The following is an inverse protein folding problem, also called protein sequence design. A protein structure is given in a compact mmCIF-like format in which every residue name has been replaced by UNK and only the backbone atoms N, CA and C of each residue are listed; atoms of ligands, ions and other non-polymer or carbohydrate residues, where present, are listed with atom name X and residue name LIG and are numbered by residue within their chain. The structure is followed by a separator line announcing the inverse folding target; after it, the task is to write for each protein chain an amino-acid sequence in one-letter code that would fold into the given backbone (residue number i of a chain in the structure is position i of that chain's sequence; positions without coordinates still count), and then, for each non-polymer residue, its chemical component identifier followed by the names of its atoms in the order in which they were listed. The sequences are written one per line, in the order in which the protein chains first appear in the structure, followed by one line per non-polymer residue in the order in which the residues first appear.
data_IF_033271910000
#
_entry.id   IF_033271910000
#
_cell.length_a   1.000
_cell.length_b   1.000
_cell.length_c   1.000
_cell.angle_alpha   90.00
_cell.angle_beta   90.00
_cell.angle_gamma   90.00
#
_symmetry.space_group_name_H-M   'P 1'
#
loop_
_entity.id
_entity.type
_entity.pdbx_description
1 polymer ?
#
# COMPACT_ATOMS: atom_id res chain seq x y z
N UNK A 1 -13.06 23.37 -42.53
CA UNK A 1 -12.43 22.86 -43.38
C UNK A 1 -11.71 21.39 -42.70
N UNK A 2 -12.14 20.60 -44.44
CA UNK A 2 -11.71 19.28 -44.24
C UNK A 2 -10.51 18.73 -44.58
N UNK A 3 -9.51 18.05 -43.81
CA UNK A 3 -8.29 17.65 -44.30
C UNK A 3 -8.67 15.72 -43.31
N UNK A 4 -8.93 14.99 -44.44
CA UNK A 4 -8.79 13.37 -44.26
C UNK A 4 -7.04 13.05 -44.79
N UNK A 5 -6.52 12.28 -44.41
CA UNK A 5 -5.42 11.69 -45.10
C UNK A 5 -5.32 9.98 -44.18
N UNK A 6 -5.48 8.68 -44.64
CA UNK A 6 -5.59 7.96 -45.44
C UNK A 6 -4.40 6.94 -45.28
N UNK A 7 -4.87 5.85 -44.45
CA UNK A 7 -4.12 5.03 -44.90
C UNK A 7 -2.41 4.15 -45.49
N UNK A 8 -2.19 4.12 -44.93
CA UNK A 8 -1.37 2.91 -45.85
C UNK A 8 -0.97 1.31 -45.07
N UNK A 9 -1.45 0.32 -45.81
CA UNK A 9 -1.01 -0.65 -45.22
C UNK A 9 -0.18 -1.39 -45.92
N UNK A 10 0.62 -2.33 -45.29
CA UNK A 10 1.57 -3.01 -45.97
C UNK A 10 2.11 -4.46 -45.40
N UNK A 11 1.30 -5.41 -46.22
CA UNK A 11 1.73 -7.01 -45.76
C UNK A 11 2.99 -7.44 -45.95
N UNK A 12 3.55 -8.18 -45.52
CA UNK A 12 4.78 -8.71 -45.83
C UNK A 12 4.58 -9.92 -45.22
N UNK A 13 4.49 -10.98 -46.16
CA UNK A 13 4.78 -12.69 -46.31
C UNK A 13 5.75 -12.84 -46.59
N UNK A 14 6.42 -13.55 -45.33
CA UNK A 14 7.77 -14.98 -45.75
C UNK A 14 7.70 -16.32 -45.00
N UNK A 15 6.93 -16.87 -46.34
CA UNK A 15 7.16 -18.26 -46.08
C UNK A 15 8.71 -18.52 -46.12
N UNK A 16 9.03 -19.24 -45.12
CA UNK A 16 9.84 -20.39 -45.19
C UNK A 16 10.09 -21.79 -44.71
N UNK A 17 9.28 -22.73 -45.43
CA UNK A 17 9.79 -23.92 -45.06
C UNK A 17 11.11 -24.95 -44.80
N UNK A 18 11.22 -25.55 -43.67
CA UNK A 18 12.17 -26.20 -43.37
C UNK A 18 11.82 -27.22 -42.88
N UNK A 19 11.67 -28.41 -43.37
CA UNK A 19 11.55 -30.00 -42.86
C UNK A 19 12.70 -30.34 -42.00
N UNK A 20 12.47 -30.97 -40.32
CA UNK A 20 13.31 -31.28 -39.79
C UNK A 20 12.92 -31.89 -38.63
N UNK A 21 12.84 -33.44 -38.59
CA UNK A 21 12.08 -33.68 -37.75
C UNK A 21 13.55 -34.29 -36.99
N UNK A 22 12.62 -34.62 -35.62
CA UNK A 22 13.39 -34.67 -34.20
C UNK A 22 12.66 -34.32 -32.82
N UNK A 23 11.84 -35.43 -33.04
CA UNK A 23 10.95 -35.29 -31.32
C UNK A 23 11.85 -34.95 -30.33
N UNK A 24 11.30 -34.10 -30.02
CA UNK A 24 11.75 -33.68 -28.42
C UNK A 24 10.56 -33.30 -28.41
N UNK A 25 9.62 -34.44 -26.93
CA UNK A 25 8.60 -34.60 -26.35
C UNK A 25 8.70 -33.14 -25.22
N UNK A 26 7.74 -32.00 -25.20
CA UNK A 26 8.26 -30.94 -24.47
C UNK A 26 7.96 -31.11 -23.20
N UNK A 27 9.00 -31.03 -22.47
CA UNK A 27 8.65 -31.33 -20.94
C UNK A 27 7.70 -30.82 -20.53
N UNK A 28 6.53 -31.59 -20.29
CA UNK A 28 5.46 -30.78 -19.41
C UNK A 28 5.79 -30.12 -18.31
N UNK A 29 5.54 -28.55 -17.83
CA UNK A 29 6.15 -27.98 -16.86
C UNK A 29 5.18 -28.45 -15.82
N UNK A 30 5.16 -28.64 -15.42
CA UNK A 30 4.71 -29.72 -13.69
C UNK A 30 4.65 -27.86 -13.18
N UNK A 31 3.24 -27.45 -13.67
CA UNK A 31 2.52 -26.20 -12.15
C UNK A 31 2.33 -27.21 -11.49
N UNK A 32 3.30 -27.16 -10.19
CA UNK A 32 2.86 -27.60 -8.52
C UNK A 32 2.35 -26.98 -8.40
N UNK A 33 0.94 -27.14 -8.89
CA UNK A 33 -0.32 -26.52 -7.85
C UNK A 33 -0.30 -26.66 -5.96
N UNK A 34 0.36 -25.56 -5.90
CA UNK A 34 0.29 -25.34 -4.42
C UNK A 34 -1.49 -25.69 -3.71
N UNK A 35 -1.27 -26.08 -2.81
CA UNK A 35 -2.91 -26.52 -2.37
C UNK A 35 -3.08 -25.31 -1.76
N UNK A 36 -4.33 -24.74 -1.37
CA UNK A 36 -4.82 -23.36 -1.35
C UNK A 36 -4.62 -23.33 0.83
N UNK A 37 -4.23 -24.50 1.36
CA UNK A 37 -4.00 -24.94 2.80
C UNK A 37 -2.57 -24.17 3.11
N UNK A 38 -1.39 -24.97 2.21
CA UNK A 38 -0.14 -24.49 2.15
C UNK A 38 0.24 -22.93 1.48
N UNK A 39 -0.53 -22.15 0.65
CA UNK A 39 -0.38 -21.42 0.13
C UNK A 39 -0.84 -20.56 1.39
N UNK A 40 -1.83 -20.42 1.96
CA UNK A 40 -2.10 -19.89 3.56
C UNK A 40 -1.42 -19.59 4.49
N UNK A 41 -0.69 -20.85 4.33
CA UNK A 41 0.38 -20.83 5.31
C UNK A 41 1.77 -20.32 4.63
N UNK A 42 1.84 -20.32 4.12
CA UNK A 42 3.23 -19.38 3.36
C UNK A 42 2.97 -17.58 3.58
N UNK A 43 2.09 -17.47 3.33
CA UNK A 43 1.74 -16.15 3.19
C UNK A 43 1.70 -15.42 4.37
N UNK A 44 0.75 -16.56 5.62
CA UNK A 44 0.84 -15.72 6.82
C UNK A 44 2.42 -15.65 7.85
N UNK A 45 2.82 -16.73 7.68
CA UNK A 45 4.08 -17.17 7.65
C UNK A 45 5.34 -16.09 7.39
N UNK A 46 5.29 -15.32 6.10
CA UNK A 46 5.61 -14.18 5.77
C UNK A 46 5.38 -12.69 6.49
N UNK A 47 4.02 -12.57 6.42
CA UNK A 47 3.44 -11.71 7.01
C UNK A 47 3.81 -11.40 8.46
N UNK A 48 3.95 -12.76 9.32
CA UNK A 48 4.00 -12.94 10.61
C UNK A 48 5.88 -12.49 11.01
N UNK A 49 6.60 -12.85 9.92
CA UNK A 49 8.10 -12.78 10.10
C UNK A 49 8.37 -10.91 9.26
N UNK A 50 8.08 -10.86 8.43
CA UNK A 50 8.11 -9.32 8.58
C UNK A 50 7.60 -7.92 9.75
N UNK A 51 6.47 -8.70 10.46
CA UNK A 51 6.19 -7.66 10.99
C UNK A 51 6.87 -7.75 12.39
N UNK A 52 8.06 -8.14 12.42
CA UNK A 52 9.20 -8.51 13.93
C UNK A 52 10.16 -7.75 13.45
N UNK A 53 10.43 -7.39 12.29
CA UNK A 53 11.47 -6.31 11.63
C UNK A 53 11.00 -4.87 10.96
N UNK A 54 12.25 -4.12 11.50
CA UNK A 54 12.60 -3.32 10.81
C UNK A 54 12.33 -3.37 9.50
N UNK A 55 11.81 -2.31 8.23
CA UNK A 55 11.64 -2.35 6.81
C UNK A 55 11.55 -1.29 6.51
N UNK A 56 12.34 -0.80 5.43
CA UNK A 56 11.99 -0.04 4.38
C UNK A 56 10.45 0.19 3.40
N UNK A 57 10.11 0.91 3.77
CA UNK A 57 8.36 0.44 2.44
C UNK A 57 8.34 1.59 2.26
N UNK A 58 8.05 1.55 0.69
CA UNK A 58 7.21 2.76 -0.50
C UNK A 58 5.64 2.05 -0.62
N UNK A 59 5.18 3.32 -0.83
CA UNK A 59 3.97 3.08 -0.90
C UNK A 59 3.45 3.75 -2.48
N UNK A 60 2.73 4.03 -3.45
CA UNK A 60 2.07 4.17 -4.47
C UNK A 60 0.58 3.96 -4.11
N UNK A 61 -0.39 5.13 -4.44
CA UNK A 61 -1.44 4.94 -4.46
C UNK A 61 -2.31 5.50 -5.47
N UNK A 62 -3.35 5.44 -6.07
CA UNK A 62 -4.45 5.51 -6.37
C UNK A 62 -5.94 5.64 -6.14
N UNK A 63 -6.86 6.89 -5.80
CA UNK A 63 -7.70 7.13 -5.72
C UNK A 63 -8.52 7.72 -7.10
N UNK A 64 -9.48 6.86 -7.42
CA UNK A 64 -10.12 7.60 -8.81
C UNK A 64 -11.62 7.64 -8.03
N UNK A 65 -12.10 9.07 -8.37
CA UNK A 65 -13.61 9.50 -7.55
C UNK A 65 -14.28 10.26 -8.46
N UNK A 66 -15.58 10.15 -9.07
CA UNK A 66 -15.90 10.78 -10.07
C UNK A 66 -15.38 11.45 -11.50
N UNK A 67 -14.61 10.56 -11.75
CA UNK A 67 -13.53 10.99 -12.68
C UNK A 67 -12.14 11.38 -12.47
N UNK A 68 -12.13 11.75 -11.29
CA UNK A 68 -11.14 12.25 -11.21
C UNK A 68 -9.93 11.60 -10.32
N UNK A 69 -8.75 11.44 -10.36
CA UNK A 69 -7.76 10.83 -9.89
C UNK A 69 -6.57 11.80 -8.98
N UNK A 70 -6.59 10.95 -8.04
CA UNK A 70 -5.66 11.84 -7.00
C UNK A 70 -4.71 10.31 -6.63
N UNK A 71 -3.75 10.89 -6.69
CA UNK A 71 -2.00 9.94 -6.48
C UNK A 71 -1.18 10.33 -5.65
N UNK A 72 -0.65 9.57 -4.88
CA UNK A 72 -0.21 9.30 -3.72
C UNK A 72 0.90 8.76 -3.76
N UNK A 73 2.12 8.69 -2.96
CA UNK A 73 3.24 8.07 -3.50
C UNK A 73 3.95 8.68 -2.00
N UNK A 74 5.01 7.52 -1.84
CA UNK A 74 6.16 8.10 -0.14
C UNK A 74 6.88 6.56 0.16
N UNK A 75 7.74 7.05 1.16
CA UNK A 75 8.76 5.71 1.14
C UNK A 75 8.82 6.29 2.78
N UNK A 76 9.17 5.62 3.78
CA UNK A 76 10.03 5.49 4.79
C UNK A 76 10.48 4.19 5.61
N UNK A 77 10.95 4.40 6.50
CA UNK A 77 11.99 3.10 7.20
C UNK A 77 10.71 3.14 9.05
N UNK A 78 10.28 2.12 9.15
CA UNK A 78 9.30 1.82 10.13
C UNK A 78 9.75 -0.04 11.07
N UNK A 79 10.47 0.33 12.12
CA UNK A 79 10.20 -0.91 13.57
C UNK A 79 9.13 -0.68 13.65
N UNK A 80 8.06 -2.22 13.50
CA UNK A 80 7.10 -2.17 14.17
C UNK A 80 7.24 -2.77 15.36
N UNK A 81 8.32 -3.28 16.23
CA UNK A 81 8.79 -3.73 17.50
C UNK A 81 8.22 -2.57 18.37
N UNK A 82 9.26 -1.75 17.77
CA UNK A 82 9.54 -0.48 19.25
C UNK A 82 8.18 0.68 18.78
N UNK A 83 7.68 0.20 17.55
CA UNK A 83 6.58 1.30 17.29
C UNK A 83 7.62 2.64 17.00
N UNK A 84 8.40 2.96 16.25
CA UNK A 84 9.02 3.94 15.31
C UNK A 84 9.71 3.81 14.12
N UNK A 85 9.35 5.36 13.65
CA UNK A 85 9.24 4.94 12.06
C UNK A 85 9.33 6.49 11.65
N UNK A 86 10.09 6.91 10.52
CA UNK A 86 9.75 8.43 9.50
C UNK A 86 8.99 7.89 7.82
N UNK A 87 8.26 8.43 7.76
CA UNK A 87 7.28 8.51 6.20
C UNK A 87 7.40 9.50 5.86
N UNK A 88 7.46 9.98 4.41
CA UNK A 88 7.28 11.10 3.98
C UNK A 88 6.26 10.55 2.63
N UNK A 89 5.14 11.40 2.20
CA UNK A 89 4.12 10.80 1.94
C UNK A 89 4.40 12.16 0.58
N UNK A 90 3.78 11.74 -0.54
CA UNK A 90 3.21 13.16 -1.11
C UNK A 90 2.21 12.73 -2.26
N UNK A 91 0.80 13.82 -2.26
CA UNK A 91 -0.44 13.47 -2.27
C UNK A 91 -1.10 14.28 -3.12
N UNK A 92 -1.10 14.38 -4.46
CA UNK A 92 -1.38 14.69 -5.75
C UNK A 92 -3.10 15.29 -5.85
N UNK A 93 -2.71 16.68 -5.51
CA UNK A 93 -4.46 17.55 -4.89
C UNK A 93 -4.45 18.85 -5.82
N UNK A 94 -5.25 19.16 -7.02
CA UNK A 94 -5.80 19.91 -7.97
C UNK A 94 -4.41 20.36 -8.56
N UNK A 95 -3.89 18.44 -9.36
CA UNK A 95 -2.16 19.17 -10.06
C UNK A 95 -1.35 19.44 -9.39
N UNK A 96 -1.04 19.43 -8.26
CA UNK A 96 -0.16 20.11 -7.01
C UNK A 96 0.23 18.86 -6.46
N UNK A 97 1.44 18.52 -5.84
CA UNK A 97 1.97 17.57 -4.68
C UNK A 97 1.89 18.03 -3.86
N UNK A 98 1.01 17.67 -2.37
CA UNK A 98 1.24 18.23 -1.56
C UNK A 98 1.84 17.44 -0.22
N UNK A 99 3.73 17.60 0.12
CA UNK A 99 4.03 16.72 1.05
C UNK A 99 3.21 16.86 2.01
N UNK A 100 3.25 15.25 3.10
CA UNK A 100 3.29 15.30 4.25
C UNK A 100 4.63 14.39 4.79
N UNK A 101 5.22 14.63 5.99
CA UNK A 101 6.04 13.84 6.48
C UNK A 101 5.67 13.78 7.60
N UNK A 102 5.80 12.36 8.16
CA UNK A 102 5.42 11.69 9.14
C UNK A 102 6.05 10.66 10.00
N UNK A 103 6.45 11.20 11.69
CA UNK A 103 7.22 10.44 12.71
C UNK A 103 6.59 9.98 14.12
N UNK A 104 6.60 8.50 13.59
CA UNK A 104 6.14 8.21 14.91
C UNK A 104 7.21 7.58 15.72
N UNK A 105 6.86 7.96 16.92
CA UNK A 105 7.80 7.36 18.31
C UNK A 105 6.52 6.78 19.48
N UNK A 106 6.57 5.61 19.48
CA UNK A 106 5.47 4.70 20.25
C UNK A 106 4.09 4.83 19.54
N UNK A 107 3.07 5.28 20.72
CA UNK A 107 1.71 5.83 20.60
C UNK A 107 1.58 7.27 19.82
N UNK A 108 2.58 7.95 19.56
CA UNK A 108 2.71 9.15 19.43
C UNK A 108 3.00 9.54 17.84
N UNK A 109 2.10 10.18 17.08
CA UNK A 109 2.60 10.66 15.95
C UNK A 109 2.65 12.65 15.76
N UNK A 110 3.73 12.49 14.99
CA UNK A 110 3.75 14.26 14.57
C UNK A 110 3.80 13.73 12.83
N UNK A 111 3.26 15.31 12.58
CA UNK A 111 2.66 15.05 10.80
C UNK A 111 3.02 16.66 11.04
N UNK A 112 4.10 16.89 9.50
CA UNK A 112 3.86 18.00 9.30
C UNK A 112 3.62 18.57 7.50
N UNK A 113 2.94 19.29 7.45
CA UNK A 113 2.74 19.31 6.08
C UNK A 113 2.30 20.71 5.67
N UNK A 114 3.07 21.40 4.24
CA UNK A 114 2.20 22.68 3.74
C UNK A 114 1.02 22.90 4.09
N UNK A 115 -0.17 22.10 3.70
CA UNK A 115 -1.60 22.22 4.28
C UNK A 115 -1.70 22.56 5.33
N UNK A 116 -1.41 22.46 6.64
CA UNK A 116 -1.44 23.04 7.81
C UNK A 116 -0.82 24.51 8.19
N UNK A 117 -0.09 24.63 7.42
CA UNK A 117 0.91 26.09 7.62
C UNK A 117 -0.52 27.39 8.18
N UNK A 118 -1.07 27.55 7.43
CA UNK A 118 -2.66 28.47 8.30
C UNK A 118 -2.88 28.27 9.19
N UNK A 119 -3.33 26.78 9.66
CA UNK A 119 -3.32 26.64 10.92
C UNK A 119 -2.96 26.36 12.40
N UNK A 120 -1.61 26.82 11.56
CA UNK A 120 -0.34 26.58 13.08
C UNK A 120 -0.20 27.81 13.70
N UNK A 121 0.05 27.46 14.91
CA UNK A 121 0.64 28.72 15.18
C UNK A 121 2.05 29.33 15.05
N UNK A 122 2.31 30.49 15.08
CA UNK A 122 3.42 31.25 14.61
C UNK A 122 4.73 30.12 15.50
N UNK A 123 5.68 29.77 14.37
CA UNK A 123 6.70 29.24 14.87
C UNK A 123 6.55 27.41 15.00
N UNK A 124 5.34 27.02 14.90
CA UNK A 124 5.11 26.00 14.92
C UNK A 124 5.16 25.12 13.59
N UNK A 125 5.27 23.61 13.47
CA UNK A 125 6.04 23.09 11.67
C UNK A 125 4.79 21.32 12.17
N UNK A 126 4.76 21.29 13.00
CA UNK A 126 4.49 19.81 13.34
C UNK A 126 3.03 19.45 14.52
N UNK A 127 2.06 18.75 14.13
CA UNK A 127 1.15 18.75 14.85
C UNK A 127 0.93 17.27 15.22
N UNK A 128 0.90 17.12 16.55
CA UNK A 128 1.29 16.23 17.34
C UNK A 128 0.05 14.84 17.70
N UNK A 129 -0.32 13.80 17.21
CA UNK A 129 -1.15 13.03 17.47
C UNK A 129 -1.24 12.09 18.42
N UNK A 130 -2.16 11.36 18.98
CA UNK A 130 -2.18 9.80 19.41
C UNK A 130 -2.38 9.09 18.00
N UNK A 131 -1.48 7.77 17.83
CA UNK A 131 -2.24 7.06 16.63
C UNK A 131 -3.39 7.06 16.20
N UNK A 132 -4.53 6.39 17.32
CA UNK A 132 -5.84 6.47 17.74
C UNK A 132 -6.66 7.31 16.41
N UNK A 133 -6.22 8.64 16.91
CA UNK A 133 -6.80 9.92 16.81
C UNK A 133 -6.49 10.16 15.46
N UNK A 134 -5.05 9.79 15.04
CA UNK A 134 -4.23 9.75 13.30
C UNK A 134 -5.32 8.86 12.27
N UNK A 135 -5.27 7.97 13.17
CA UNK A 135 -5.97 6.77 12.10
C UNK A 135 -7.27 7.07 12.08
N UNK A 136 -8.18 7.64 13.21
CA UNK A 136 -9.95 8.27 12.30
C UNK A 136 -9.40 9.46 11.82
N UNK A 137 -8.53 10.28 11.23
CA UNK A 137 -8.40 11.63 10.92
C UNK A 137 -7.96 11.13 9.59
N UNK A 138 -7.15 10.76 9.05
CA UNK A 138 -6.15 10.78 8.04
C UNK A 138 -7.04 9.07 7.05
N UNK A 139 -7.74 8.51 8.27
CA UNK A 139 -8.72 7.21 7.18
C UNK A 139 -7.64 6.05 7.32
N UNK A 140 -7.77 5.25 7.62
CA UNK A 140 -6.90 3.82 7.48
C UNK A 140 -6.59 3.41 6.49
N UNK A 141 -6.07 3.84 5.60
CA UNK A 141 -5.28 3.62 4.55
C UNK A 141 -4.35 4.41 4.66
N UNK A 142 -3.79 5.80 4.83
CA UNK A 142 -3.43 6.20 5.14
C UNK A 142 -2.12 6.25 6.79
N UNK A 143 -2.68 5.11 7.36
CA UNK A 143 -1.85 4.89 8.63
C UNK A 143 -1.57 3.64 8.31
N UNK A 144 -2.57 2.89 7.40
CA UNK A 144 -1.85 1.04 6.95
C UNK A 144 -0.01 0.91 6.95
N UNK A 145 0.63 1.96 6.93
CA UNK A 145 1.94 2.34 7.14
C UNK A 145 2.84 2.35 7.98
N UNK A 146 2.05 2.96 9.14
CA UNK A 146 2.08 3.50 10.33
C UNK A 146 2.29 2.45 11.05
N UNK A 147 1.08 2.20 11.78
CA UNK A 147 0.64 0.99 12.67
C UNK A 147 1.44 0.08 12.40
N UNK A 148 1.41 -0.93 11.63
CA UNK A 148 1.88 -2.10 11.26
C UNK A 148 2.24 -1.95 9.78
N UNK A 149 3.32 -1.50 9.09
CA UNK A 149 3.73 -1.94 8.02
C UNK A 149 3.75 -3.57 7.69
N UNK A 150 3.35 -3.47 6.39
CA UNK A 150 2.82 -5.05 6.20
C UNK A 150 2.02 -5.94 6.91
N UNK A 151 1.54 -5.45 7.43
CA UNK A 151 -0.17 -5.52 8.10
C UNK A 151 -0.80 -5.88 7.28
N UNK A 152 -1.14 -6.92 6.80
CA UNK A 152 -2.45 -7.40 5.99
C UNK A 152 -3.27 -7.68 6.69
N UNK A 153 -4.71 -7.17 6.42
CA UNK A 153 -6.35 -8.17 6.96
C UNK A 153 -5.98 -9.50 6.80
N UNK A 154 -6.49 -10.40 7.59
CA UNK A 154 -6.58 -11.51 7.95
C UNK A 154 -7.05 -11.66 6.46
N UNK A 155 -6.69 -13.16 5.61
CA UNK A 155 -6.63 -13.54 4.37
C UNK A 155 -7.16 -15.21 4.46
N UNK A 156 -8.12 -15.17 3.48
CA UNK A 156 -8.31 -16.50 2.83
C UNK A 156 -8.38 -16.40 1.27
N UNK A 157 -9.44 -18.06 1.39
CA UNK A 157 -8.83 -18.18 -0.16
C UNK A 157 -7.42 -17.77 -0.78
N UNK A 158 -6.41 -17.83 -0.51
CA UNK A 158 -4.97 -17.58 -0.69
C UNK A 158 -4.62 -19.28 -1.60
N UNK A 159 -3.87 -18.52 -3.14
CA UNK A 159 -3.86 -19.10 -4.03
C UNK A 159 -2.31 -18.92 -5.08
N UNK A 160 -1.71 -19.70 -5.66
CA UNK A 160 -0.74 -19.06 -5.97
C UNK A 160 -0.85 -18.83 -7.57
N UNK A 161 -0.59 -17.38 -8.22
CA UNK A 161 -1.27 -16.69 -9.81
C UNK A 161 0.18 -17.01 -10.12
N UNK A 162 1.60 -16.96 -9.88
CA UNK A 162 2.28 -16.40 -10.48
C UNK A 162 3.89 -16.55 -10.10
N UNK A 163 5.02 -15.83 -10.64
CA UNK A 163 5.76 -15.51 -9.61
C UNK A 163 6.46 -14.18 -10.53
N UNK A 164 7.23 -13.65 -9.62
CA UNK A 164 7.46 -12.06 -10.29
C UNK A 164 8.90 -12.02 -9.95
N UNK A 165 9.94 -10.62 -10.52
CA UNK A 165 10.98 -10.15 -9.56
C UNK A 165 10.71 -8.88 -9.34
N UNK A 166 10.89 -8.36 -7.66
CA UNK A 166 10.54 -7.43 -6.77
C UNK A 166 11.73 -6.86 -6.43
N UNK A 167 11.54 -5.86 -6.91
CA UNK A 167 13.53 -5.07 -6.81
C UNK A 167 14.70 -5.75 -7.01
N UNK A 168 14.92 -7.00 -7.58
CA UNK A 168 15.66 -7.93 -7.61
C UNK A 168 15.79 -9.10 -6.75
N UNK A 169 14.51 -9.42 -6.12
CA UNK A 169 14.33 -10.64 -5.18
C UNK A 169 13.23 -11.70 -5.99
N UNK A 170 13.42 -12.46 -6.50
CA UNK A 170 12.43 -13.42 -7.00
C UNK A 170 11.29 -14.02 -5.83
N UNK A 171 9.94 -13.87 -6.24
CA UNK A 171 9.19 -13.14 -4.97
C UNK A 171 8.04 -14.55 -6.12
N UNK A 172 7.35 -15.37 -5.26
CA UNK A 172 5.83 -15.99 -5.59
C UNK A 172 5.21 -15.23 -5.95
N UNK A 173 4.09 -15.24 -6.52
CA UNK A 173 2.78 -14.19 -6.58
C UNK A 173 1.77 -15.12 -6.17
N UNK A 174 0.42 -13.84 -5.21
CA UNK A 174 -0.74 -14.75 -4.11
C UNK A 174 -1.88 -14.19 -4.59
N UNK A 175 -2.58 -14.62 -5.12
CA UNK A 175 -3.94 -13.68 -4.83
C UNK A 175 -4.78 -14.43 -3.82
N UNK A 176 -5.52 -13.49 -2.80
CA UNK A 176 -6.20 -13.87 -1.53
C UNK A 176 -7.58 -12.36 -1.58
N UNK A 177 -8.37 -13.31 -0.59
CA UNK A 177 -9.40 -12.54 -0.35
C UNK A 177 -9.26 -11.81 1.18
N UNK A 178 -10.19 -10.63 1.92
CA UNK A 178 -9.79 -10.82 3.20
C UNK A 178 -10.71 -11.55 3.78
N UNK A 179 -10.59 -11.86 4.73
CA UNK A 179 -11.39 -12.84 5.95
C UNK A 179 -11.77 -11.89 6.90
N UNK A 180 -13.40 -11.88 6.41
CA UNK A 180 -14.26 -11.18 7.09
C UNK A 180 -14.32 -11.41 8.60
N UNK A 181 -14.63 -12.64 8.63
CA UNK A 181 -15.30 -13.67 10.14
C UNK A 181 -14.07 -12.93 11.04
N UNK A 182 -12.38 -12.95 10.94
CA UNK A 182 -11.97 -12.94 11.38
C UNK A 182 -11.19 -11.31 11.90
N UNK A 183 -12.31 -10.07 11.28
CA UNK A 183 -11.62 -8.98 11.77
C UNK A 183 -12.05 -8.58 13.14
N UNK A 184 -11.76 -8.11 13.81
CA UNK A 184 -11.63 -7.44 14.95
C UNK A 184 -13.39 -6.57 15.10
N UNK A 185 -14.56 -6.26 15.88
CA UNK A 185 -15.71 -5.43 16.25
C UNK A 185 -15.19 -4.24 15.19
N UNK A 186 -14.36 -3.79 16.00
CA UNK A 186 -13.88 -2.03 15.70
C UNK A 186 -14.02 -2.36 14.22
N UNK A 187 -13.10 -3.10 13.56
CA UNK A 187 -13.20 -3.20 11.90
C UNK A 187 -13.67 -3.53 11.34
N UNK A 188 -14.97 -4.43 11.51
CA UNK A 188 -16.04 -4.70 10.89
C UNK A 188 -16.88 -3.54 11.46
N UNK A 189 -16.87 -2.52 12.46
CA UNK A 189 -17.45 -1.35 12.55
C UNK A 189 -17.39 -0.56 11.53
N UNK A 190 -15.87 -0.34 11.92
CA UNK A 190 -15.42 0.89 10.31
C UNK A 190 -15.55 0.69 9.00
N UNK A 191 -15.81 -0.81 8.98
CA UNK A 191 -15.85 -0.98 7.13
C UNK A 191 -17.63 -0.42 6.88
N UNK A 192 -18.36 -1.09 7.95
CA UNK A 192 -19.83 -0.36 7.92
C UNK A 192 -20.37 0.72 7.56
N UNK A 193 -19.68 1.29 8.41
CA UNK A 193 -20.06 2.81 8.32
C UNK A 193 -19.21 3.42 6.88
N UNK A 194 -18.33 2.98 6.79
CA UNK A 194 -17.31 3.33 5.57
C UNK A 194 -18.21 3.19 3.86
N UNK A 195 -18.75 1.83 4.15
CA UNK A 195 -19.13 0.90 2.93
C UNK A 195 -18.28 0.81 2.02
N UNK A 196 -16.98 0.10 2.49
CA UNK A 196 -16.01 0.00 1.95
C UNK A 196 -16.07 -1.49 1.65
N UNK A 197 -15.78 -2.31 0.44
CA UNK A 197 -15.62 -3.36 -0.01
C UNK A 197 -14.08 -3.40 -0.15
N UNK A 198 -13.46 -4.44 -0.07
CA UNK A 198 -12.57 -5.50 -0.76
C UNK A 198 -12.13 -5.88 -1.23
N UNK A 199 -11.43 -5.72 -2.89
CA UNK A 199 -11.32 -6.59 -3.92
C UNK A 199 -10.18 -7.35 -3.45
N UNK A 200 -9.68 -7.73 -5.07
CA UNK A 200 -8.84 -9.04 -4.72
C UNK A 200 -7.54 -8.14 -3.71
N UNK A 201 -6.64 -9.01 -3.19
CA UNK A 201 -5.54 -8.52 -2.11
C UNK A 201 -4.36 -9.95 -2.97
N UNK A 202 -3.09 -9.11 -3.33
CA UNK A 202 -2.49 -9.91 -4.16
C UNK A 202 -0.88 -9.43 -3.55
N UNK A 203 0.02 -10.79 -3.34
CA UNK A 203 1.09 -10.64 -1.94
C UNK A 203 1.85 -11.54 -3.27
N UNK A 204 3.29 -10.60 -2.60
CA UNK A 204 4.66 -11.09 -3.27
C UNK A 204 5.64 -11.86 -2.71
N UNK A 205 5.56 -13.10 -1.81
CA UNK A 205 6.54 -13.49 -0.86
C UNK A 205 7.58 -13.99 -1.75
N UNK A 206 8.76 -13.27 -1.00
CA UNK A 206 10.67 -13.83 -1.87
C UNK A 206 10.95 -15.54 -1.11
N UNK A 207 11.66 -15.99 -1.78
CA UNK A 207 12.70 -17.15 -1.47
C UNK A 207 13.14 -16.89 0.02
N UNK A 208 13.31 -15.73 0.38
CA UNK A 208 13.36 -15.66 2.35
C UNK A 208 12.50 -15.64 3.19
N UNK A 209 11.47 -15.83 2.29
CA UNK A 209 10.38 -16.04 3.26
C UNK A 209 9.66 -14.23 3.56
N UNK A 210 9.84 -13.16 3.32
CA UNK A 210 9.26 -11.93 3.48
C UNK A 210 8.52 -11.73 2.05
N UNK A 211 7.18 -10.60 2.69
CA UNK A 211 7.06 -10.34 1.65
C UNK A 211 7.32 -8.76 1.43
N UNK A 212 7.40 -8.81 -0.52
CA UNK A 212 8.39 -7.68 -0.75
C UNK A 212 7.48 -6.80 -1.72
N UNK A 213 6.33 -6.82 -1.73
CA UNK A 213 5.15 -6.57 -2.22
C UNK A 213 3.93 -6.66 -2.24
N UNK A 214 2.45 -5.95 -1.70
CA UNK A 214 1.17 -6.57 -1.20
C UNK A 214 0.54 -5.31 -2.55
N UNK A 215 0.16 -5.43 -2.97
CA UNK A 215 -1.37 -5.00 -3.36
C UNK A 215 -2.47 -5.05 -3.15
N UNK A 216 -3.50 -3.47 -3.04
CA UNK A 216 -4.78 -3.81 -2.17
C UNK A 216 -5.71 -2.96 -3.10
N UNK A 217 -6.70 -3.43 -3.35
CA UNK A 217 -7.82 -2.88 -4.22
C UNK A 217 -9.52 -2.75 -3.03
N UNK A 218 -9.92 -1.58 -3.33
CA UNK A 218 -11.03 -1.18 -2.89
C UNK A 218 -12.10 -0.71 -3.10
N UNK A 219 -13.42 -0.67 -2.82
CA UNK A 219 -13.96 0.83 -3.40
C UNK A 219 -14.82 1.08 -1.85
N UNK A 220 -14.85 1.95 -1.79
CA UNK A 220 -15.76 2.70 -1.06
C UNK A 220 -16.89 4.11 -1.62
N UNK A 221 -17.86 3.78 -0.89
CA UNK A 221 -19.10 4.89 -1.27
C UNK A 221 -19.38 5.97 -0.16
N UNK A 222 -19.01 7.26 -0.06
CA UNK A 222 -19.36 8.44 0.70
C UNK A 222 -20.44 9.47 -0.36
N UNK A 223 -21.17 9.66 0.32
CA UNK A 223 -22.11 10.93 -0.40
C UNK A 223 -22.46 10.45 -1.56
N UNK A 224 -22.97 9.33 -1.70
CA UNK A 224 -23.78 8.80 -3.33
C UNK A 224 -22.82 8.64 -4.18
N UNK A 225 -21.21 8.94 -4.09
CA UNK A 225 -20.35 8.33 -4.89
C UNK A 225 -19.56 7.44 -4.38
N UNK A 226 -19.29 6.56 -5.58
CA UNK A 226 -18.22 5.62 -5.70
C UNK A 226 -16.55 5.72 -5.43
N UNK A 227 -15.72 5.45 -4.73
CA UNK A 227 -14.39 5.78 -5.30
C UNK A 227 -13.65 4.46 -4.71
N UNK A 228 -12.94 4.10 -6.11
CA UNK A 228 -11.55 3.09 -6.15
C UNK A 228 -10.26 3.28 -5.78
N UNK A 229 -9.97 2.99 -4.71
CA UNK A 229 -8.72 2.80 -4.47
C UNK A 229 -7.67 1.91 -4.74
N UNK A 230 -6.73 2.00 -4.64
CA UNK A 230 -5.45 0.79 -5.36
C UNK A 230 -4.38 1.47 -4.14
N UNK A 231 -3.84 0.75 -3.69
CA UNK A 231 -2.81 1.09 -3.34
C UNK A 231 -1.83 0.08 -3.27
N UNK A 232 -0.79 0.17 -3.62
CA UNK A 232 0.54 -0.63 -3.70
C UNK A 232 1.63 -0.16 -2.59
N UNK A 233 2.26 -1.52 -1.86
CA UNK A 233 3.24 -1.54 -1.10
C UNK A 233 4.59 -2.19 -1.34
N UNK A 234 5.77 -1.88 -1.53
CA UNK A 234 6.80 -2.55 -1.52
C UNK A 234 7.69 -2.61 -0.68
N UNK A 235 7.92 -3.34 0.13
CA UNK A 235 8.83 -3.08 1.21
C UNK A 235 10.28 -4.24 1.14
N UNK A 236 11.62 -3.61 1.45
CA UNK A 236 12.61 -3.77 1.64
C UNK A 236 13.50 -3.87 2.77
N UNK A 237 14.69 -4.28 2.84
CA UNK A 237 15.95 -3.42 3.87
C UNK A 237 15.19 -4.17 4.93
N UNK A 238 14.53 -5.36 5.15
CA UNK A 238 14.28 -5.90 6.29
C UNK A 238 15.49 -5.98 7.55
N UNK A 239 15.22 -5.72 8.65
CA UNK A 239 16.37 -5.83 10.00
C UNK A 239 17.52 -5.06 9.79
N UNK A 240 17.13 -3.83 8.94
CA UNK A 240 18.08 -2.72 8.97
C UNK A 240 17.71 -2.17 9.82
N UNK A 241 18.54 -1.30 11.07
CA UNK A 241 17.93 -0.42 12.16
C UNK A 241 17.59 1.21 11.52
N UNK A 242 16.20 1.35 12.46
CA UNK A 242 15.32 2.71 11.83
C UNK A 242 16.14 3.44 12.87
N UNK A 243 16.37 4.80 12.58
CA UNK A 243 16.32 5.79 13.20
C UNK A 243 15.97 6.80 12.96
N UNK A 244 14.93 7.13 14.09
CA UNK A 244 13.99 8.03 14.42
C UNK A 244 14.42 9.52 14.87
N UNK A 245 14.06 10.77 14.24
CA UNK A 245 14.48 11.55 14.90
C UNK A 245 13.12 12.80 15.42
N UNK A 246 12.80 12.79 16.84
CA UNK A 246 11.54 13.59 17.12
C UNK A 246 11.51 14.87 17.28
N UNK A 247 10.39 15.22 16.29
CA UNK A 247 10.31 17.05 16.44
C UNK A 247 10.70 18.07 17.32
N UNK A 248 10.89 18.67 17.28
CA UNK A 248 11.44 19.57 18.90
C UNK A 248 9.89 20.11 19.51
N UNK A 249 10.30 20.19 20.95
CA UNK A 249 8.79 20.61 21.38
C UNK A 249 8.18 22.02 21.30
N UNK A 250 9.25 22.75 21.00
CA UNK A 250 9.07 24.15 20.36
C UNK A 250 8.54 24.43 19.14
N UNK A 251 8.66 23.45 17.93
CA UNK A 251 7.94 23.50 16.69
C UNK A 251 6.89 22.65 16.64
N UNK A 252 6.54 22.14 17.72
CA UNK A 252 5.51 20.71 17.97
C UNK A 252 3.87 21.58 18.47
N UNK A 253 2.96 21.35 18.13
CA UNK A 253 1.33 21.56 19.07
C UNK A 253 0.53 20.35 19.07
N UNK A 254 -0.12 20.06 20.33
CA UNK A 254 -1.39 19.33 20.02
C UNK A 254 -2.64 19.38 18.92
N UNK A 255 -2.84 18.51 18.24
CA UNK A 255 -3.86 18.80 17.59
C UNK A 255 -5.27 19.07 18.00
N UNK A 256 -5.35 18.78 19.13
CA UNK A 256 -6.43 19.31 19.66
C UNK A 256 -6.60 20.81 19.97
N UNK A 257 -5.82 21.25 19.91
CA UNK A 257 -5.36 22.51 20.06
C UNK A 257 -5.36 23.38 19.16
N UNK A 258 -5.61 23.13 17.72
CA UNK A 258 -5.73 23.56 16.41
C UNK A 258 -7.08 23.18 16.19
N UNK A 259 -7.61 24.34 15.46
CA UNK A 259 -9.20 23.92 14.97
C UNK A 259 -8.95 23.73 13.62
N UNK A 260 -7.69 22.51 13.11
CA UNK A 260 -8.12 21.63 11.78
C UNK A 260 -9.44 21.06 11.76
N UNK A 261 -10.23 21.55 10.41
CA UNK A 261 -11.28 20.38 10.09
C UNK A 261 -11.04 19.29 10.35
N UNK A 262 -12.09 18.41 11.08
CA UNK A 262 -11.46 16.37 10.64
C UNK A 262 -10.53 16.53 12.49
N UNK A 263 -10.09 17.67 12.79
CA UNK A 263 -9.41 17.30 13.99
C UNK A 263 -9.64 17.28 15.35
N UNK A 264 -11.05 17.89 15.41
CA UNK A 264 -11.98 17.56 16.61
C UNK A 264 -12.03 16.65 17.05
N UNK A 265 -11.62 16.39 18.62
CA UNK A 265 -11.85 15.28 19.47
C UNK A 265 -13.63 14.97 19.72
#
# INVERSE_FOLDING_TARGET
MRGRALLLLVPLALLATACGSGGSKPAASSTTTTSSANATATVNQAIAKGAKQPVHAAVSGLVTASGQQIRMSGSGDVDPKSQTGTIHVSIGLGGQQVPLDEVLDGKTVYVSSSFFSSFLPSGKKWLKLDVASASNTFGPAAFALTEKPGALPPLQDVHQVGTATVDGVQTTKYSAKVDRSKLSPAQKSALKSSHVTFGTIEVWVGSDGYVHRARIETSAQAGGQKANIAVTSTMSNYGESVQVTVPPAGQTVDASKVGIPGFSS
#
